data_IF_271904560041
#
_entry.id   IF_271904560041
#
_cell.length_a   1.000
_cell.length_b   1.000
_cell.length_c   1.000
_cell.angle_alpha   90.00
_cell.angle_beta   90.00
_cell.angle_gamma   90.00
#
_symmetry.space_group_name_H-M   'P 1'
#
loop_
_entity.id
_entity.type
_entity.pdbx_description
1 polymer ?
#
# COMPACT_ATOMS: atom_id res chain seq x y z
N UNK A 1 21.78 2.27 29.42
CA UNK A 1 21.34 2.19 29.03
C UNK A 1 20.74 2.52 28.63
N UNK A 2 20.64 2.82 28.24
CA UNK A 2 19.66 2.95 27.92
C UNK A 2 19.46 3.23 27.23
N UNK A 3 19.73 3.60 26.61
CA UNK A 3 18.99 3.49 25.42
C UNK A 3 19.09 3.85 24.84
N UNK A 4 18.87 2.95 25.50
CA UNK A 4 18.01 3.09 25.04
C UNK A 4 16.91 3.35 24.54
N UNK A 5 17.10 3.09 25.25
CA UNK A 5 16.21 3.34 25.29
C UNK A 5 15.34 4.07 25.23
N UNK A 6 16.04 4.54 25.42
CA UNK A 6 15.41 5.34 25.21
C UNK A 6 14.80 5.36 23.94
N UNK A 7 14.26 4.24 23.74
CA UNK A 7 13.29 4.63 22.47
C UNK A 7 12.48 5.81 22.47
N UNK A 8 12.80 6.65 21.67
CA UNK A 8 12.19 7.45 21.75
C UNK A 8 10.89 7.21 21.43
N UNK A 9 9.62 7.97 22.15
CA UNK A 9 8.50 8.30 21.83
C UNK A 9 7.98 8.44 20.16
N UNK A 10 8.62 8.97 19.67
CA UNK A 10 8.06 9.08 18.32
C UNK A 10 8.29 8.48 17.22
N UNK A 11 9.22 7.27 17.51
CA UNK A 11 8.90 5.87 17.20
C UNK A 11 7.47 5.52 16.75
N UNK A 12 7.14 5.36 17.60
CA UNK A 12 5.62 5.05 18.32
C UNK A 12 4.48 5.73 16.66
N UNK A 13 4.78 6.79 16.76
CA UNK A 13 3.98 7.59 16.01
C UNK A 13 4.33 7.34 14.29
N UNK A 14 5.73 6.89 14.41
CA UNK A 14 6.17 6.65 12.77
C UNK A 14 5.54 5.32 12.43
N UNK A 15 5.09 4.59 13.45
CA UNK A 15 4.61 3.31 13.52
C UNK A 15 3.40 3.66 12.65
N UNK A 16 2.46 4.36 13.13
CA UNK A 16 1.03 4.48 12.99
C UNK A 16 0.48 4.55 11.81
N UNK A 17 2.08 5.60 10.76
CA UNK A 17 1.67 6.24 9.74
C UNK A 17 2.53 5.83 8.66
N UNK A 18 2.63 4.23 7.84
CA UNK A 18 3.82 3.94 7.12
C UNK A 18 3.87 5.18 6.24
N UNK A 19 5.21 5.28 5.82
CA UNK A 19 5.49 6.40 4.79
C UNK A 19 5.07 6.29 3.65
N UNK A 20 4.80 7.32 2.99
CA UNK A 20 4.27 7.11 1.60
C UNK A 20 5.33 6.25 0.54
N UNK A 21 6.74 6.42 0.76
CA UNK A 21 7.42 5.92 -0.38
C UNK A 21 7.44 4.18 -0.14
N UNK A 22 7.47 3.85 0.97
CA UNK A 22 6.82 2.44 1.27
C UNK A 22 5.75 1.39 1.09
N UNK A 23 4.78 2.40 1.07
CA UNK A 23 3.81 1.78 0.74
C UNK A 23 3.66 1.96 -0.43
N UNK A 24 3.95 2.73 -1.60
CA UNK A 24 4.18 3.15 -2.78
C UNK A 24 4.87 1.69 -3.37
N UNK A 25 5.49 1.77 -2.60
CA UNK A 25 7.10 0.72 -3.44
C UNK A 25 5.95 -0.86 -3.38
N UNK A 26 5.24 -1.41 -2.24
CA UNK A 26 4.70 -2.03 -1.66
C UNK A 26 3.90 -2.27 -2.81
N UNK A 27 3.05 -1.01 -3.19
CA UNK A 27 1.85 -1.44 -4.19
C UNK A 27 2.13 -1.81 -4.93
N UNK A 28 3.01 -0.93 -5.68
CA UNK A 28 4.05 -1.44 -7.38
C UNK A 28 4.03 -2.82 -7.33
N UNK A 29 5.44 -3.24 -6.26
CA UNK A 29 5.49 -4.29 -6.60
C UNK A 29 4.00 -5.10 -6.37
N UNK A 30 3.55 -5.45 -5.47
CA UNK A 30 1.68 -6.18 -5.45
C UNK A 30 1.21 -6.18 -6.94
N UNK A 31 1.63 -4.49 -7.69
CA UNK A 31 0.84 -4.78 -8.84
C UNK A 31 1.49 -5.60 -10.15
N UNK A 32 2.83 -5.68 -10.14
CA UNK A 32 3.77 -6.50 -11.13
C UNK A 32 3.32 -7.75 -10.75
N UNK A 33 3.85 -8.13 -9.60
CA UNK A 33 3.30 -9.74 -8.97
C UNK A 33 1.96 -10.01 -9.58
N UNK A 34 1.28 -9.14 -9.62
CA UNK A 34 -0.53 -9.42 -10.06
C UNK A 34 -0.74 -10.20 -10.88
N UNK A 35 0.00 -8.95 -12.09
CA UNK A 35 0.66 -8.92 -13.84
C UNK A 35 1.64 -10.12 -13.86
N UNK A 36 2.03 -10.74 -13.11
CA UNK A 36 2.69 -12.33 -13.55
C UNK A 36 2.08 -13.28 -13.49
N UNK A 37 1.42 -13.01 -11.92
CA UNK A 37 0.25 -13.97 -11.31
C UNK A 37 -0.85 -14.42 -12.68
N UNK A 38 -0.97 -13.32 -12.94
CA UNK A 38 -2.01 -13.76 -14.48
C UNK A 38 -1.45 -14.25 -15.44
N UNK A 39 0.14 -14.09 -15.70
CA UNK A 39 0.42 -14.68 -17.28
C UNK A 39 0.67 -16.00 -16.91
N UNK A 40 1.27 -16.23 -15.40
CA UNK A 40 1.63 -17.65 -15.27
C UNK A 40 -0.11 -18.86 -14.76
N UNK A 41 -0.93 -18.08 -14.71
CA UNK A 41 -2.21 -19.20 -14.18
C UNK A 41 -2.24 -19.55 -13.00
N UNK A 42 -1.70 -18.77 -12.23
CA UNK A 42 -1.53 -19.05 -10.79
C UNK A 42 -2.69 -19.12 -10.55
N UNK A 43 -3.01 -19.60 -9.26
CA UNK A 43 -4.15 -19.86 -8.39
C UNK A 43 -4.78 -18.75 -8.30
N UNK A 44 -6.22 -18.97 -8.76
CA UNK A 44 -6.91 -17.44 -8.47
C UNK A 44 -7.37 -16.92 -7.03
N UNK A 45 -6.96 -17.42 -6.26
CA UNK A 45 -7.14 -17.23 -4.64
C UNK A 45 -5.91 -16.14 -4.77
N UNK A 46 -4.96 -16.79 -4.81
CA UNK A 46 -3.41 -15.41 -4.74
C UNK A 46 -3.56 -14.47 -5.54
N UNK A 47 -4.28 -14.50 -6.39
CA UNK A 47 -4.19 -13.02 -7.41
C UNK A 47 -5.39 -12.37 -6.18
N UNK A 48 -6.46 -13.33 -5.94
CA UNK A 48 -7.53 -12.23 -5.34
C UNK A 48 -6.94 -11.50 -3.98
N UNK A 49 -5.93 -12.36 -3.32
CA UNK A 49 -5.46 -11.96 -2.47
C UNK A 49 -4.79 -10.56 -2.32
N UNK A 50 -3.89 -10.78 -3.84
CA UNK A 50 -2.91 -9.87 -4.01
C UNK A 50 -3.82 -8.18 -4.11
N UNK A 51 -4.77 -8.72 -5.10
CA UNK A 51 -5.83 -7.50 -5.28
C UNK A 51 -6.58 -6.62 -4.72
N UNK A 52 -6.91 -7.56 -3.34
CA UNK A 52 -7.16 -6.98 -2.08
C UNK A 52 -6.43 -6.06 -1.71
N UNK A 53 -5.01 -6.58 -1.82
CA UNK A 53 -4.03 -5.83 -0.28
C UNK A 53 -3.63 -4.54 -1.46
N UNK A 54 -3.78 -4.29 -2.78
CA UNK A 54 -3.23 -3.41 -3.95
C UNK A 54 -4.73 -2.66 -3.15
N UNK A 55 -5.83 -2.99 -3.05
CA UNK A 55 -6.95 -2.53 -2.68
C UNK A 55 -6.92 -0.97 -1.59
N UNK A 56 -6.04 -1.79 -0.53
CA UNK A 56 -6.20 -1.97 1.01
C UNK A 56 -4.91 -1.00 0.62
N UNK A 57 -4.01 -1.02 0.08
CA UNK A 57 -2.67 0.05 -0.01
C UNK A 57 -3.38 1.40 -0.78
N UNK A 58 -3.50 1.53 -1.66
CA UNK A 58 -4.47 2.68 -2.30
C UNK A 58 -4.73 2.95 -1.21
N UNK A 59 -6.22 2.62 -0.11
CA UNK A 59 -6.96 3.43 0.71
C UNK A 59 -5.73 3.94 1.43
N UNK A 60 -4.61 3.34 2.10
CA UNK A 60 -3.59 4.29 2.99
C UNK A 60 -3.56 5.10 2.09
N UNK A 61 -3.14 5.24 0.47
CA UNK A 61 -2.41 6.51 0.26
C UNK A 61 -3.40 7.85 -0.05
N UNK A 62 -4.63 7.21 -0.64
CA UNK A 62 -6.00 8.28 -0.68
C UNK A 62 -5.64 8.97 0.49
N UNK A 63 -5.82 8.48 1.85
CA UNK A 63 -5.86 9.60 2.99
C UNK A 63 -4.71 10.15 3.36
N UNK A 64 -3.46 9.83 2.72
CA UNK A 64 -2.00 10.23 3.49
C UNK A 64 -1.95 11.45 3.40
N UNK A 65 -1.73 12.24 4.79
CA UNK A 65 -1.58 13.90 4.52
C UNK A 65 -0.06 14.29 3.65
N UNK A 66 0.01 13.55 3.28
CA UNK A 66 1.50 13.99 2.72
C UNK A 66 1.58 14.27 0.78
N UNK A 67 0.37 13.39 0.86
CA UNK A 67 -0.16 13.58 -1.01
C UNK A 67 -0.79 14.84 -1.54
N UNK A 68 -0.77 15.54 -2.30
CA UNK A 68 -1.31 16.15 -2.66
C UNK A 68 -2.82 15.75 -3.01
N UNK A 69 -3.85 16.50 -3.34
CA UNK A 69 -5.63 16.43 -3.26
C UNK A 69 -5.32 15.69 -4.78
N UNK A 70 -4.67 15.98 -5.89
CA UNK A 70 -5.13 16.21 -7.14
C UNK A 70 -4.23 14.43 -7.31
N UNK A 71 -3.00 14.23 -6.45
CA UNK A 71 -2.28 12.87 -6.79
C UNK A 71 -3.87 11.43 -5.86
N UNK A 72 -4.32 12.31 -4.74
CA UNK A 72 -5.21 11.60 -4.27
C UNK A 72 -6.23 11.17 -4.85
N UNK A 73 -6.71 11.85 -5.95
CA UNK A 73 -7.98 11.64 -6.59
C UNK A 73 -7.49 10.51 -7.68
N UNK A 74 -6.17 10.81 -8.07
CA UNK A 74 -5.69 9.75 -9.00
C UNK A 74 -5.81 8.56 -8.41
N UNK A 75 -5.47 8.15 -7.17
CA UNK A 75 -5.81 6.99 -6.23
C UNK A 75 -6.52 6.55 -6.08
N UNK A 76 -7.31 7.20 -5.74
CA UNK A 76 -9.18 7.07 -5.71
C UNK A 76 -9.35 6.28 -7.01
N UNK A 77 -9.09 7.04 -8.02
CA UNK A 77 -9.37 6.39 -8.68
C UNK A 77 -9.18 4.96 -9.62
N UNK A 78 -7.48 4.83 -9.09
CA UNK A 78 -7.05 3.15 -9.42
C UNK A 78 -7.77 2.51 -8.33
N UNK A 79 -8.45 2.90 -7.15
CA UNK A 79 -8.59 1.81 -6.31
C UNK A 79 -9.88 1.10 -6.48
N UNK A 80 -10.46 1.82 -7.50
CA UNK A 80 -11.84 1.79 -7.58
C UNK A 80 -11.84 0.76 -8.86
N UNK A 81 -10.74 0.70 -9.53
CA UNK A 81 -10.58 0.46 -10.92
C UNK A 81 -10.17 -1.42 -10.30
N UNK A 82 -9.22 -1.28 -9.15
CA UNK A 82 -8.71 -2.46 -8.74
C UNK A 82 -9.76 -3.40 -8.26
N UNK A 83 -10.67 -2.62 -7.15
CA UNK A 83 -11.77 -3.43 -6.53
C UNK A 83 -12.73 -3.81 -7.47
N UNK A 84 -12.96 -3.14 -8.78
CA UNK A 84 -13.69 -4.15 -9.70
C UNK A 84 -13.80 -5.09 -10.49
N UNK A 85 -12.17 -5.64 -10.19
CA UNK A 85 -11.52 -6.84 -11.08
C UNK A 85 -12.24 -7.95 -9.83
#
# INVERSE_FOLDING_TARGET
>A
MPQTAARPPHHIEEHELPSVEAVLAGTLALMTGYSQALQAELDPQDRVAMGEKIGDNLGLLIDHPQLSLGFRQVLFGLQQRWRAM
#
